data_IF_987604045376
#
_entry.id   IF_987604045376
#
_cell.length_a   1.000
_cell.length_b   1.000
_cell.length_c   1.000
_cell.angle_alpha   90.00
_cell.angle_beta   90.00
_cell.angle_gamma   90.00
#
_symmetry.space_group_name_H-M   'P 1'
#
loop_
_entity.id
_entity.type
_entity.pdbx_description
1 polymer ?
#
# COMPACT_ATOMS: atom_id res chain seq x y z
N UNK A 1 14.03 -6.34 14.37
CA UNK A 1 14.15 -6.42 13.08
C UNK A 1 14.87 -5.04 12.22
N UNK A 2 15.52 -5.56 11.52
CA UNK A 2 16.00 -5.01 10.38
C UNK A 2 15.29 -3.97 9.92
N UNK A 3 15.06 -2.50 9.51
CA UNK A 3 14.11 -1.86 8.73
C UNK A 3 14.32 -2.92 7.47
N UNK A 4 15.28 -2.99 6.84
CA UNK A 4 15.35 -4.33 5.92
C UNK A 4 14.09 -5.71 5.73
N UNK A 5 14.38 -5.86 6.75
CA UNK A 5 13.21 -6.78 6.98
C UNK A 5 12.08 -6.53 6.79
N UNK A 6 11.67 -5.02 7.79
CA UNK A 6 10.08 -4.37 7.71
C UNK A 6 9.95 -4.07 6.31
N UNK A 7 10.82 -3.98 5.18
CA UNK A 7 10.26 -3.02 3.76
C UNK A 7 10.50 -4.76 3.33
N UNK A 8 10.79 -5.87 3.64
CA UNK A 8 10.71 -7.33 2.71
C UNK A 8 9.37 -7.55 3.27
N UNK A 9 9.02 -7.60 4.24
CA UNK A 9 7.83 -8.22 4.48
C UNK A 9 6.52 -7.48 3.85
N UNK A 10 6.81 -5.98 4.12
CA UNK A 10 5.73 -5.59 3.65
C UNK A 10 5.58 -5.69 1.90
N UNK A 11 6.87 -5.80 1.22
CA UNK A 11 6.59 -6.44 -0.08
C UNK A 11 5.96 -7.31 -0.27
N UNK A 12 6.31 -8.47 0.15
CA UNK A 12 5.82 -9.79 0.52
C UNK A 12 4.60 -9.86 0.47
N UNK A 13 3.74 -8.94 1.45
CA UNK A 13 2.38 -8.59 1.95
C UNK A 13 1.85 -7.86 0.82
N UNK A 14 2.36 -6.66 0.35
CA UNK A 14 1.37 -6.48 -0.96
C UNK A 14 1.16 -7.39 -1.89
N UNK A 15 2.27 -7.98 -2.19
CA UNK A 15 2.73 -9.03 -3.87
C UNK A 15 1.26 -10.16 -3.15
N UNK A 16 1.43 -10.57 -2.05
CA UNK A 16 -0.04 -11.57 -1.26
C UNK A 16 -1.14 -10.99 -1.71
N UNK A 17 -1.28 -9.61 -1.82
CA UNK A 17 -2.63 -9.04 -1.62
C UNK A 17 -2.71 -8.32 -3.35
N UNK A 18 -2.08 -8.02 -3.81
CA UNK A 18 -2.55 -7.36 -5.22
C UNK A 18 -1.89 -8.43 -6.79
N UNK A 19 -1.25 -9.97 -6.08
CA UNK A 19 -0.81 -10.81 -7.30
C UNK A 19 -1.85 -11.05 -8.48
N UNK A 20 -3.15 -11.49 -7.72
CA UNK A 20 -4.55 -12.00 -8.92
C UNK A 20 -5.13 -10.56 -9.42
N UNK A 21 -4.93 -9.33 -8.95
CA UNK A 21 -5.63 -8.41 -9.07
C UNK A 21 -5.00 -7.83 -10.68
N UNK A 22 -4.02 -7.69 -10.94
CA UNK A 22 -3.09 -6.89 -11.88
C UNK A 22 -3.97 -7.52 -13.36
N UNK A 23 -4.74 -6.39 -14.15
CA UNK A 23 -5.07 -6.82 -15.31
C UNK A 23 -6.94 -7.38 -14.95
N UNK A 24 -6.95 -6.97 -13.97
CA UNK A 24 -8.82 -6.90 -13.37
C UNK A 24 -9.44 -6.22 -13.19
N UNK A 25 -10.92 -6.40 -13.70
CA UNK A 25 -11.51 -4.69 -13.17
C UNK A 25 -11.40 -4.78 -11.81
N UNK A 26 -11.14 -5.59 -10.93
CA UNK A 26 -10.54 -5.33 -9.25
C UNK A 26 -9.45 -4.68 -9.10
N UNK A 27 -8.37 -4.64 -10.05
CA UNK A 27 -7.23 -3.29 -10.01
C UNK A 27 -7.76 -1.99 -10.29
N UNK A 28 -8.86 -2.18 -11.01
CA UNK A 28 -9.20 -0.71 -11.27
C UNK A 28 -9.87 -0.08 -10.66
N UNK A 29 -11.43 0.89 -11.06
CA UNK A 29 -11.69 1.73 -10.21
C UNK A 29 -11.38 3.10 -9.88
N UNK A 30 -12.07 4.25 -9.23
CA UNK A 30 -11.72 5.42 -9.05
C UNK A 30 -12.22 6.12 -7.40
N UNK A 31 -10.95 5.76 -6.86
CA UNK A 31 -11.34 6.40 -5.29
C UNK A 31 -11.02 7.70 -5.46
N UNK A 32 -10.73 8.55 -5.94
CA UNK A 32 -10.35 9.86 -6.00
C UNK A 32 -8.70 10.39 -6.32
N UNK A 33 -8.40 11.45 -6.17
CA UNK A 33 -7.38 11.76 -6.77
C UNK A 33 -6.41 12.21 -5.44
N UNK A 34 -5.44 10.81 -5.31
CA UNK A 34 -4.01 10.89 -4.14
C UNK A 34 -3.75 12.21 -4.06
N UNK A 35 -2.95 12.05 -3.00
CA UNK A 35 -1.24 13.81 -3.05
C UNK A 35 -1.05 13.68 -3.93
N UNK A 36 -0.28 12.59 -4.71
CA UNK A 36 0.27 12.82 -5.62
C UNK A 36 -0.27 13.49 -7.14
N UNK A 37 -1.67 13.86 -7.07
CA UNK A 37 -2.32 14.16 -8.18
C UNK A 37 -2.82 13.20 -9.48
N UNK A 38 -2.86 12.31 -9.24
CA UNK A 38 -3.17 11.04 -10.11
C UNK A 38 -4.54 10.44 -9.47
N UNK A 39 -5.32 9.60 -10.48
CA UNK A 39 -6.87 8.92 -9.76
C UNK A 39 -5.73 7.87 -9.25
N UNK A 40 -5.90 7.78 -7.89
CA UNK A 40 -5.82 6.30 -7.21
C UNK A 40 -6.55 5.47 -7.13
N UNK A 41 -5.77 3.75 -8.19
CA UNK A 41 -6.50 2.95 -8.28
C UNK A 41 -7.09 1.98 -7.52
N UNK A 42 -7.86 0.83 -7.30
CA UNK A 42 -8.53 0.51 -6.49
C UNK A 42 -6.89 -0.80 -6.00
N UNK A 43 -5.76 -1.12 -6.81
CA UNK A 43 -4.60 -1.77 -6.40
C UNK A 43 -3.85 -0.76 -5.92
N UNK A 44 -3.65 0.72 -5.80
CA UNK A 44 -3.07 1.31 -5.09
C UNK A 44 -3.34 1.54 -3.81
N UNK A 45 -4.56 1.82 -3.65
CA UNK A 45 -5.27 1.78 -2.36
C UNK A 45 -4.84 0.19 -1.27
N UNK A 46 -5.31 -0.60 -2.10
CA UNK A 46 -4.62 -2.55 -1.33
C UNK A 46 -3.35 -2.20 -0.93
N UNK A 47 -2.06 -2.05 -1.99
CA UNK A 47 -1.35 -1.50 -1.55
C UNK A 47 -0.61 -0.91 -0.54
N UNK A 48 -1.02 0.35 -0.80
CA UNK A 48 -0.76 1.42 0.43
C UNK A 48 -1.80 0.82 2.21
N UNK A 49 -2.83 0.50 1.87
CA UNK A 49 -3.52 0.16 3.05
C UNK A 49 -2.82 -1.18 3.63
N UNK A 50 -2.15 -2.09 2.83
CA UNK A 50 -1.73 -3.02 3.22
C UNK A 50 -0.25 -3.01 4.33
N UNK A 51 0.72 -1.99 3.64
CA UNK A 51 1.63 -1.32 4.19
C UNK A 51 1.57 -0.71 5.67
N UNK A 52 -0.01 0.19 5.67
CA UNK A 52 -0.47 0.76 6.89
C UNK A 52 -0.85 0.11 8.10
N UNK A 53 -1.63 -1.15 7.10
CA UNK A 53 -2.06 -2.10 8.46
C UNK A 53 -0.46 -3.05 9.20
N UNK A 54 0.41 -3.59 8.09
CA UNK A 54 1.44 -3.77 8.54
C UNK A 54 2.19 -2.63 9.52
N UNK A 55 2.82 -2.00 9.23
CA UNK A 55 3.55 -0.95 10.12
C UNK A 55 2.83 -0.56 11.58
N UNK A 56 1.27 -0.63 11.70
CA UNK A 56 0.40 -0.50 12.83
C UNK A 56 0.78 -2.10 13.68
N UNK A 57 0.37 -3.13 13.06
CA UNK A 57 0.49 -4.38 13.70
C UNK A 57 1.73 -4.16 14.20
N UNK A 58 2.72 -3.98 13.74
CA UNK A 58 4.20 -4.37 14.92
C UNK A 58 4.74 -2.68 15.18
N UNK A 59 4.01 -2.03 15.53
CA UNK A 59 4.45 -0.63 16.35
C UNK A 59 5.42 -0.23 15.70
N UNK A 60 5.42 0.02 14.42
CA UNK A 60 6.70 0.45 13.75
C UNK A 60 6.49 2.01 14.19
N UNK A 61 7.97 2.67 14.93
CA UNK A 61 7.61 3.72 15.03
C UNK A 61 8.47 4.74 14.04
N UNK A 62 7.49 5.30 13.06
CA UNK A 62 7.76 6.30 11.84
C UNK A 62 6.30 7.06 11.78
N UNK A 63 7.22 8.04 10.31
CA UNK A 63 6.01 8.97 10.46
C UNK A 63 5.84 8.62 8.69
N UNK A 64 4.49 8.39 8.19
CA UNK A 64 4.05 7.37 6.93
C UNK A 64 4.68 8.88 6.43
N UNK A 65 4.33 8.67 4.93
CA UNK A 65 3.97 9.98 3.91
C UNK A 65 3.82 9.02 2.35
N UNK A 66 2.80 8.75 2.33
CA UNK A 66 1.91 7.50 1.20
C UNK A 66 1.70 8.64 -0.25
N UNK A 67 1.56 8.41 -1.31
CA UNK A 67 0.51 8.64 -2.42
C UNK A 67 -0.52 8.94 -2.27
N UNK A 68 -1.20 8.27 -1.85
CA UNK A 68 -2.37 7.99 -1.47
C UNK A 68 -3.08 8.67 -0.54
N UNK A 69 -2.23 8.36 0.56
CA UNK A 69 -2.77 9.53 2.14
C UNK A 69 -2.55 10.34 2.04
N UNK A 70 -0.92 10.57 1.39
CA UNK A 70 -0.46 12.14 2.01
C UNK A 70 -0.39 12.18 3.16
N UNK A 71 -0.14 11.11 4.23
CA UNK A 71 0.28 11.54 5.72
C UNK A 71 0.74 10.02 6.51
#
# INVERSE_FOLDING_TARGET
MEVIEVLREASNRIYQNVKDLAGTDGAAGDNGVGAGGDISRNIDIIAEKTVLDYLNEIDFECIVLGEECGR
#
